data_IF_427390759883
#
_entry.id   IF_427390759883
#
_cell.length_a   1.000
_cell.length_b   1.000
_cell.length_c   1.000
_cell.angle_alpha   90.00
_cell.angle_beta   90.00
_cell.angle_gamma   90.00
#
_symmetry.space_group_name_H-M   'P 1'
#
loop_
_entity.id
_entity.type
_entity.pdbx_description
1 polymer ?
#
# COMPACT_ATOMS: atom_id res chain seq x y z
N UNK A 1 9.94 5.72 11.56
CA UNK A 1 11.40 5.68 11.60
C UNK A 1 11.83 4.87 10.60
N UNK A 2 12.31 5.05 9.25
CA UNK A 2 13.11 3.73 8.24
C UNK A 2 14.20 4.46 8.37
N UNK A 3 15.51 3.73 7.77
CA UNK A 3 16.20 3.73 6.99
C UNK A 3 16.70 2.59 5.61
N UNK A 4 17.37 3.31 4.58
CA UNK A 4 17.87 2.34 3.74
C UNK A 4 19.04 3.05 2.81
N UNK A 5 19.04 2.19 2.01
CA UNK A 5 20.33 2.94 0.94
C UNK A 5 20.43 2.90 -0.52
N UNK A 6 19.26 2.79 -1.19
CA UNK A 6 18.55 2.84 -2.31
C UNK A 6 18.80 4.13 -2.38
N UNK A 7 18.75 4.83 -3.97
CA UNK A 7 18.48 5.79 -4.59
C UNK A 7 17.40 6.69 -3.60
N UNK A 8 15.85 5.86 -3.73
CA UNK A 8 14.73 6.35 -3.01
C UNK A 8 15.00 7.50 -1.70
N UNK A 9 16.05 6.45 -0.61
CA UNK A 9 16.54 7.52 0.74
C UNK A 9 17.14 8.24 0.51
N UNK A 10 18.37 8.07 -0.75
CA UNK A 10 18.98 9.30 -0.91
C UNK A 10 18.54 10.40 -1.68
N UNK A 11 17.46 10.47 -2.07
CA UNK A 11 16.14 11.60 -2.71
C UNK A 11 15.61 12.22 -1.40
N UNK A 12 15.51 11.48 -0.22
CA UNK A 12 14.80 11.57 1.21
C UNK A 12 15.56 13.33 1.31
N UNK A 13 16.83 13.46 1.17
CA UNK A 13 17.86 14.35 1.60
C UNK A 13 17.23 15.76 1.14
N UNK A 14 16.39 15.51 0.37
CA UNK A 14 15.40 17.01 0.12
C UNK A 14 14.13 16.96 0.76
N UNK A 15 14.40 18.50 1.39
CA UNK A 15 13.53 18.93 2.32
C UNK A 15 12.12 18.78 1.70
N UNK A 16 11.39 19.57 0.10
CA UNK A 16 10.52 19.26 -0.70
C UNK A 16 10.20 17.57 -0.49
N UNK A 17 10.61 16.74 -0.92
CA UNK A 17 10.53 15.31 -1.63
C UNK A 17 10.19 14.62 0.52
N UNK A 18 10.81 15.06 1.31
CA UNK A 18 10.31 15.03 2.44
C UNK A 18 9.07 14.91 2.92
N UNK A 19 8.36 16.46 2.72
CA UNK A 19 7.22 17.08 2.92
C UNK A 19 6.44 15.93 2.31
N UNK A 20 6.63 15.72 1.33
CA UNK A 20 5.46 14.86 0.02
C UNK A 20 4.91 13.48 0.61
N UNK A 21 6.48 12.88 0.78
CA UNK A 21 6.35 11.49 1.43
C UNK A 21 5.78 11.54 2.63
N UNK A 22 5.77 12.67 3.62
CA UNK A 22 4.98 12.41 4.96
C UNK A 22 3.49 12.67 4.69
N UNK A 23 3.34 13.55 4.08
CA UNK A 23 1.76 13.60 3.52
C UNK A 23 1.19 11.95 2.79
N UNK A 24 1.95 11.47 1.77
CA UNK A 24 1.68 9.84 1.06
C UNK A 24 1.32 8.87 2.54
N UNK A 25 2.41 9.35 3.38
CA UNK A 25 2.02 8.05 4.36
C UNK A 25 1.41 8.43 5.66
N UNK A 26 1.09 9.40 5.54
CA UNK A 26 0.03 9.66 7.16
C UNK A 26 -1.40 9.48 6.03
N UNK A 27 -1.40 9.84 4.69
CA UNK A 27 -2.98 9.62 4.02
C UNK A 27 -3.02 7.96 4.24
N UNK A 28 -1.99 7.09 3.58
CA UNK A 28 -2.23 5.50 3.24
C UNK A 28 -2.73 5.25 5.25
N UNK A 29 -2.20 5.41 5.87
CA UNK A 29 -2.83 5.02 7.31
C UNK A 29 -4.18 5.73 7.77
N UNK A 30 -4.26 6.79 7.44
CA UNK A 30 -5.66 7.30 7.75
C UNK A 30 -6.82 7.10 7.10
N UNK A 31 -6.42 6.31 5.88
CA UNK A 31 -7.65 5.86 4.70
C UNK A 31 -8.35 4.57 5.77
N UNK A 32 -7.23 3.73 6.70
CA UNK A 32 -7.31 2.52 7.16
C UNK A 32 -8.22 2.54 7.99
N UNK A 33 -8.31 3.92 8.88
CA UNK A 33 -9.06 4.04 10.09
C UNK A 33 -10.42 4.44 9.48
N UNK A 34 -11.89 3.84 10.80
CA UNK A 34 -13.09 4.62 10.58
C UNK A 34 -13.20 6.23 10.81
N UNK A 35 -12.16 6.66 11.66
CA UNK A 35 -12.11 7.63 12.28
C UNK A 35 -10.80 7.93 11.94
N UNK A 36 -10.31 9.30 11.45
CA UNK A 36 -9.30 9.54 11.36
C UNK A 36 -8.53 9.78 12.79
N UNK A 37 -7.21 9.90 12.89
CA UNK A 37 -6.58 9.85 14.00
C UNK A 37 -6.18 11.81 14.15
N UNK A 38 -6.39 12.68 15.32
CA UNK A 38 -5.06 13.82 15.20
C UNK A 38 -4.15 13.82 14.64
N UNK A 39 -4.09 15.09 14.50
CA UNK A 39 -2.47 15.14 13.81
C UNK A 39 -1.60 14.70 14.86
N UNK A 40 -1.57 15.33 16.07
CA UNK A 40 -0.44 15.28 17.19
C UNK A 40 -0.39 13.97 17.85
N UNK A 41 -1.35 12.94 16.84
CA UNK A 41 -1.55 11.42 17.29
C UNK A 41 -0.60 10.57 16.44
N UNK A 42 -0.01 11.48 15.40
CA UNK A 42 0.45 10.76 14.08
C UNK A 42 2.11 11.09 14.41
N UNK A 43 2.84 10.18 14.10
CA UNK A 43 4.24 10.79 14.13
C UNK A 43 5.11 10.34 12.99
N UNK A 44 5.35 10.26 12.04
CA UNK A 44 6.06 9.92 10.83
C UNK A 44 7.46 10.45 11.12
N UNK A 45 8.32 9.82 11.42
CA UNK A 45 9.72 9.99 11.65
C UNK A 45 10.53 9.87 10.58
N UNK A 46 11.66 10.49 10.62
CA UNK A 46 12.98 10.39 9.88
C UNK A 46 13.26 9.75 8.82
N UNK A 47 13.61 9.58 7.57
CA UNK A 47 13.63 8.34 6.93
C UNK A 47 15.32 8.40 6.47
N UNK A 48 16.25 8.22 6.43
CA UNK A 48 17.65 7.76 6.93
C UNK A 48 18.38 7.63 5.66
N UNK A 49 19.15 8.45 5.20
CA UNK A 49 20.13 7.35 4.01
C UNK A 49 21.02 6.98 4.81
N UNK A 50 21.54 5.67 4.62
CA UNK A 50 22.15 4.85 4.85
C UNK A 50 23.25 4.06 3.79
N UNK A 51 23.73 4.71 2.94
CA UNK A 51 24.78 3.85 2.11
C UNK A 51 25.26 2.47 1.48
N UNK A 52 25.64 1.95 3.28
CA UNK A 52 26.36 0.68 3.44
C UNK A 52 24.97 0.01 3.28
N UNK A 53 23.81 -0.10 3.68
CA UNK A 53 22.16 -1.03 3.74
C UNK A 53 22.09 -1.21 1.95
N UNK A 54 22.78 -0.60 0.90
CA UNK A 54 22.46 -0.87 -0.12
C UNK A 54 20.60 -0.85 -0.34
N UNK A 55 19.91 -1.70 -0.97
CA UNK A 55 18.91 -2.06 -1.12
C UNK A 55 18.21 -2.18 -0.18
N UNK A 56 18.85 -3.18 1.52
CA UNK A 56 18.06 -3.23 2.53
C UNK A 56 17.14 -2.10 3.40
N UNK A 57 15.93 -1.79 3.19
CA UNK A 57 15.06 -0.64 3.89
C UNK A 57 14.63 -1.49 5.50
N UNK A 58 15.08 -1.00 6.53
CA UNK A 58 14.67 -1.41 7.58
C UNK A 58 13.86 -0.48 8.27
N UNK A 59 12.41 -0.82 8.81
CA UNK A 59 11.08 0.17 8.87
C UNK A 59 11.04 0.00 10.21
N UNK A 60 10.87 0.62 11.65
CA UNK A 60 10.14 0.90 12.76
C UNK A 60 8.82 1.18 12.66
N UNK A 61 7.99 0.45 13.37
CA UNK A 61 6.26 1.72 13.15
C UNK A 61 5.82 1.01 14.79
N UNK A 62 5.77 1.84 15.54
CA UNK A 62 4.42 1.36 16.90
C UNK A 62 3.26 2.43 17.07
N UNK A 63 2.53 1.26 16.86
CA UNK A 63 1.15 1.53 17.42
C UNK A 63 0.50 1.43 18.38
N UNK A 64 -0.40 2.48 19.25
CA UNK A 64 -0.66 2.45 20.63
C UNK A 64 -2.22 2.65 20.74
N UNK A 65 -2.78 1.76 21.29
CA UNK A 65 -4.29 1.80 21.40
C UNK A 65 -4.97 1.51 22.49
N UNK A 66 -6.39 0.95 23.26
CA UNK A 66 -6.76 0.50 24.01
C UNK A 66 -7.57 -0.65 23.58
N UNK A 67 -7.06 -1.61 25.01
CA UNK A 67 -7.91 -3.00 24.11
C UNK A 67 -9.29 -2.76 25.22
N UNK A 68 -9.70 -4.18 25.30
CA UNK A 68 -11.00 -4.58 26.47
C UNK A 68 -10.85 -3.83 27.61
N UNK A 69 -11.90 -3.21 28.01
CA UNK A 69 -11.85 -2.49 29.55
C UNK A 69 -11.03 -1.23 29.00
N UNK A 70 -10.93 -0.97 28.06
CA UNK A 70 -9.71 0.48 28.34
C UNK A 70 -8.30 0.05 28.68
N UNK A 71 -7.83 -1.03 28.65
CA UNK A 71 -6.32 -1.12 28.88
C UNK A 71 -5.37 -0.70 27.93
N UNK A 72 -4.35 -0.09 28.37
CA UNK A 72 -3.37 0.30 27.21
C UNK A 72 -2.81 -0.81 26.66
N UNK A 73 -2.50 -0.80 24.81
CA UNK A 73 -2.00 -1.86 24.20
C UNK A 73 -1.40 -1.11 23.34
N UNK A 74 0.38 -1.67 23.23
CA UNK A 74 0.84 -0.94 22.62
C UNK A 74 1.81 -2.59 21.53
N UNK A 75 1.58 -2.73 20.37
CA UNK A 75 2.47 -2.92 18.79
C UNK A 75 3.78 -2.29 18.47
N UNK A 76 4.72 -2.57 18.53
CA UNK A 76 6.08 -2.51 17.91
C UNK A 76 6.28 -3.78 17.05
N UNK A 77 6.57 -3.04 15.76
CA UNK A 77 7.11 -3.94 14.04
C UNK A 77 7.90 -3.23 13.64
N UNK A 78 9.40 -4.11 14.11
CA UNK A 78 10.50 -4.01 13.35
C UNK A 78 10.47 -4.87 11.83
N UNK A 79 10.62 -4.21 10.52
CA UNK A 79 10.35 -4.99 9.54
C UNK A 79 12.08 -4.63 8.75
N UNK A 80 12.62 -5.77 8.42
CA UNK A 80 13.78 -5.36 7.35
C UNK A 80 13.85 -6.46 5.77
N UNK A 81 13.90 -5.55 4.98
CA UNK A 81 13.35 -6.15 3.25
C UNK A 81 14.32 -5.44 2.51
N UNK A 82 14.69 -6.38 1.29
CA UNK A 82 15.26 -5.63 0.40
C UNK A 82 13.94 -4.52 -0.70
N UNK A 83 13.71 -3.57 -0.99
CA UNK A 83 13.10 -2.49 -0.52
C UNK A 83 12.42 -2.85 -2.21
N UNK A 84 13.76 -3.19 -3.36
CA UNK A 84 13.29 -3.14 -4.52
C UNK A 84 12.35 -4.80 -5.06
N UNK A 85 13.07 -5.62 -4.79
CA UNK A 85 12.55 -6.66 -4.58
C UNK A 85 10.54 -6.93 -4.16
N UNK A 86 10.59 -6.52 -3.42
CA UNK A 86 9.41 -6.23 -2.46
C UNK A 86 8.29 -5.01 -3.40
N UNK A 87 8.67 -3.77 -4.02
CA UNK A 87 7.84 -3.41 -5.14
C UNK A 87 7.45 -3.82 -5.84
N UNK A 88 8.89 -4.67 -6.31
CA UNK A 88 8.56 -5.14 -7.72
C UNK A 88 6.86 -5.65 -8.12
N UNK A 89 6.64 -6.74 -7.26
CA UNK A 89 5.46 -7.67 -7.57
C UNK A 89 3.61 -6.54 -7.47
N UNK A 90 3.91 -5.40 -6.44
CA UNK A 90 2.93 -4.53 -7.22
C UNK A 90 3.40 -3.51 -8.25
N UNK A 91 4.32 -3.41 -8.87
CA UNK A 91 4.20 -2.73 -10.04
C UNK A 91 4.22 -3.43 -10.88
N UNK A 92 4.64 -5.31 -11.09
CA UNK A 92 4.05 -5.44 -12.19
C UNK A 92 2.56 -5.53 -12.51
N UNK A 93 1.64 -5.58 -11.12
CA UNK A 93 0.39 -5.80 -11.44
C UNK A 93 -0.08 -4.62 -12.08
N UNK A 94 0.60 -3.60 -11.51
CA UNK A 94 -0.01 -2.18 -11.89
C UNK A 94 0.32 -1.77 -13.28
N UNK A 95 1.52 -2.40 -13.95
CA UNK A 95 1.65 -2.20 -15.44
C UNK A 95 0.59 -3.38 -16.22
N UNK A 96 0.65 -4.20 -15.53
CA UNK A 96 -0.72 -5.64 -16.14
C UNK A 96 -2.02 -4.55 -16.41
N UNK A 97 -2.64 -4.10 -14.99
CA UNK A 97 -3.23 -2.98 -15.80
C UNK A 97 -3.76 -2.19 -16.13
N UNK A 98 -2.45 -1.63 -15.86
CA UNK A 98 -1.99 -0.63 -17.09
C UNK A 98 -2.45 -1.19 -18.66
N UNK A 99 -1.72 -2.06 -18.98
CA UNK A 99 -2.52 -2.80 -20.06
C UNK A 99 -3.50 -3.43 -20.34
N UNK A 100 -4.14 -4.17 -19.49
CA UNK A 100 -5.70 -4.32 -19.70
C UNK A 100 -6.14 -3.06 -20.14
N UNK A 101 -6.15 -1.98 -19.30
CA UNK A 101 -6.87 -0.97 -19.59
C UNK A 101 -6.71 -0.23 -21.23
N UNK A 102 -5.41 -0.34 -21.56
CA UNK A 102 -5.17 0.41 -22.70
C UNK A 102 -5.82 -1.03 -23.96
N UNK A 103 -5.83 -2.04 -23.41
CA UNK A 103 -6.37 -2.88 -24.76
C UNK A 103 -7.90 -2.64 -24.87
N UNK A 104 -8.46 -2.50 -23.82
CA UNK A 104 -9.87 -2.44 -23.74
C UNK A 104 -9.97 -1.07 -23.75
N UNK A 105 -9.17 0.16 -24.87
CA UNK A 105 -9.62 1.25 -24.61
C UNK A 105 -9.79 2.59 -23.79
N UNK A 106 -9.34 2.13 -22.44
CA UNK A 106 -9.51 2.86 -21.59
C UNK A 106 -8.73 4.10 -21.92
N UNK A 107 -8.97 4.87 -20.86
CA UNK A 107 -8.26 6.54 -21.06
C UNK A 107 -8.21 7.67 -19.83
N UNK A 108 -7.23 8.11 -19.26
CA UNK A 108 -7.33 8.82 -17.58
C UNK A 108 -6.73 8.07 -16.97
N UNK A 109 -6.77 8.39 -15.59
CA UNK A 109 -6.53 7.69 -14.37
C UNK A 109 -7.29 6.45 -14.03
N UNK A 110 -6.69 5.21 -13.74
CA UNK A 110 -6.72 4.02 -13.18
C UNK A 110 -7.51 4.10 -11.78
N UNK A 111 -8.44 4.69 -11.18
CA UNK A 111 -8.19 5.08 -10.08
C UNK A 111 -8.71 3.94 -9.33
N UNK A 112 -9.50 2.62 -9.81
CA UNK A 112 -9.23 1.21 -9.22
C UNK A 112 -8.13 1.09 -8.19
N UNK A 113 -7.11 0.91 -9.76
CA UNK A 113 -6.11 0.59 -9.75
C UNK A 113 -5.22 0.88 -8.60
N UNK A 114 -5.01 2.16 -8.74
CA UNK A 114 -4.16 3.42 -7.97
C UNK A 114 -4.88 3.84 -6.76
N UNK A 115 -5.80 3.22 -6.45
CA UNK A 115 -6.54 2.93 -4.98
C UNK A 115 -5.77 2.06 -4.24
N UNK A 116 -5.52 0.96 -5.02
CA UNK A 116 -4.81 -0.44 -4.38
C UNK A 116 -3.38 -0.04 -4.40
N UNK A 117 -2.82 -0.03 -5.39
CA UNK A 117 -1.51 -0.02 -5.47
C UNK A 117 -0.51 1.21 -5.30
N UNK A 118 -1.35 1.97 -5.09
CA UNK A 118 -0.60 3.78 -4.87
C UNK A 118 -0.94 4.26 -3.63
N UNK A 119 0.20 4.57 -2.68
CA UNK A 119 -0.01 5.27 -1.06
C UNK A 119 -0.95 6.68 -1.07
N UNK A 120 -0.81 7.39 -2.50
CA UNK A 120 -1.67 8.39 -2.53
C UNK A 120 -2.45 8.34 -3.84
N UNK A 121 -3.36 8.04 -4.25
CA UNK A 121 -4.44 7.87 -5.41
C UNK A 121 -4.94 8.66 -5.47
N UNK A 122 -5.53 9.45 -6.66
CA UNK A 122 -6.85 10.50 -6.51
C UNK A 122 -7.57 10.12 -5.83
N UNK A 123 -8.15 8.92 -5.54
CA UNK A 123 -8.96 8.75 -4.47
C UNK A 123 -8.92 7.18 -3.55
N UNK A 124 -8.87 7.72 -2.29
CA UNK A 124 -8.69 7.16 -1.48
C UNK A 124 -9.13 6.43 -0.94
N UNK A 125 -9.30 5.11 -0.69
CA UNK A 125 -10.31 3.70 -0.25
C UNK A 125 -9.47 2.79 0.85
N UNK A 126 -9.78 2.20 1.84
CA UNK A 126 -9.46 1.76 2.41
C UNK A 126 -8.79 0.58 1.70
N UNK A 127 -8.05 -0.53 2.14
CA UNK A 127 -7.18 -1.61 1.35
C UNK A 127 -8.26 -2.96 1.10
N UNK A 128 -9.37 -2.90 1.76
CA UNK A 128 -10.26 -4.40 1.33
C UNK A 128 -11.34 -3.58 0.04
N UNK A 129 -11.56 -2.11 0.05
CA UNK A 129 -12.46 -1.94 -1.11
C UNK A 129 -11.77 -1.55 -2.14
N UNK A 130 -10.74 -0.81 -1.95
CA UNK A 130 -9.69 -0.57 -3.05
C UNK A 130 -9.25 -2.30 -3.66
N UNK A 131 -8.89 -3.20 -2.93
CA UNK A 131 -9.01 -4.85 -3.63
C UNK A 131 -10.11 -4.66 -4.51
N UNK A 132 -11.11 -5.16 -3.96
CA UNK A 132 -12.57 -5.32 -4.27
C UNK A 132 -12.56 -4.49 -5.94
N UNK A 133 -12.09 -3.33 -5.83
CA UNK A 133 -12.80 -2.43 -6.86
C UNK A 133 -11.87 -3.07 -8.32
N UNK A 134 -10.44 -3.12 -7.98
CA UNK A 134 -9.15 -3.69 -8.80
C UNK A 134 -9.78 -5.07 -9.05
N UNK A 135 -10.43 -5.98 -8.47
CA UNK A 135 -10.55 -6.92 -8.93
C UNK A 135 -11.80 -6.84 -10.02
N UNK A 136 -13.35 -5.76 -9.62
CA UNK A 136 -13.93 -5.61 -10.43
C UNK A 136 -13.16 -5.21 -11.78
N UNK A 137 -12.75 -4.47 -11.67
CA UNK A 137 -11.91 -3.59 -13.19
C UNK A 137 -11.09 -4.84 -13.92
N UNK A 138 -10.53 -5.90 -13.58
CA UNK A 138 -9.93 -6.51 -13.87
C UNK A 138 -10.97 -7.67 -14.83
N UNK A 139 -11.81 -8.01 -14.22
CA UNK A 139 -12.99 -9.17 -14.29
C UNK A 139 -14.14 -8.06 -15.59
N UNK A 140 -14.35 -6.87 -15.40
CA UNK A 140 -14.73 -6.23 -16.43
C UNK A 140 -13.93 -6.21 -17.94
N UNK A 141 -12.87 -5.85 -17.79
CA UNK A 141 -11.66 -5.88 -19.03
C UNK A 141 -11.81 -7.34 -20.08
N UNK A 142 -11.49 -8.03 -19.13
CA UNK A 142 -11.18 -9.65 -19.46
C UNK A 142 -12.06 -10.08 -19.79
N UNK A 143 -13.61 -10.21 -19.31
CA UNK A 143 -14.71 -10.55 -19.68
C UNK A 143 -14.80 -10.26 -20.90
N UNK A 144 -14.96 -8.91 -21.31
CA UNK A 144 -15.01 -8.14 -23.09
C UNK A 144 -14.17 -8.72 -24.00
N UNK A 145 -12.91 -9.37 -23.39
CA UNK A 145 -11.88 -9.44 -24.76
C UNK A 145 -11.47 -11.43 -23.88
N UNK A 146 -12.09 -12.12 -24.83
CA UNK A 146 -12.10 -13.36 -25.23
C UNK A 146 -11.05 -14.19 -25.75
N UNK A 147 -9.58 -14.32 -24.84
CA UNK A 147 -8.43 -15.05 -24.77
C UNK A 147 -8.02 -15.23 -23.27
N UNK A 148 -8.19 -16.46 -23.01
CA UNK A 148 -8.50 -17.13 -21.11
C UNK A 148 -7.17 -17.07 -20.56
N UNK A 149 -6.36 -15.70 -20.82
CA UNK A 149 -5.16 -15.77 -19.72
C UNK A 149 -5.17 -15.03 -18.78
N UNK A 150 -6.06 -14.55 -18.37
CA UNK A 150 -6.96 -14.10 -16.79
C UNK A 150 -8.10 -14.80 -16.44
N UNK A 151 -8.12 -16.13 -15.87
CA UNK A 151 -9.46 -16.70 -14.62
C UNK A 151 -8.82 -15.75 -13.73
N UNK A 152 -9.52 -14.92 -12.85
CA UNK A 152 -9.24 -14.30 -11.34
C UNK A 152 -8.62 -15.89 -10.47
N UNK A 153 -7.97 -15.95 -10.11
CA UNK A 153 -8.14 -17.08 -9.09
C UNK A 153 -8.69 -16.73 -7.73
N UNK A 154 -9.66 -17.76 -8.00
CA UNK A 154 -10.64 -17.82 -6.51
C UNK A 154 -10.18 -17.71 -5.43
N UNK A 155 -10.98 -16.44 -5.09
CA UNK A 155 -10.16 -15.66 -3.82
C UNK A 155 -10.48 -16.65 -2.92
N UNK A 156 -9.11 -17.14 -2.78
CA UNK A 156 -8.65 -18.18 -1.32
C UNK A 156 -8.47 -17.29 -0.19
N UNK A 157 -8.60 -15.67 -0.04
CA UNK A 157 -8.62 -14.77 0.81
C UNK A 157 -10.22 -14.47 1.61
N UNK A 158 -10.88 -15.47 1.14
CA UNK A 158 -12.57 -15.33 2.03
C UNK A 158 -12.58 -16.58 2.99
N UNK A 159 -12.18 -17.42 2.67
CA UNK A 159 -11.81 -18.96 3.41
C UNK A 159 -10.74 -19.05 4.63
N UNK A 160 -10.30 -17.70 5.29
CA UNK A 160 -9.46 -18.12 6.44
C UNK A 160 -9.89 -16.99 7.40
N UNK A 161 -10.84 -16.10 7.06
CA UNK A 161 -12.01 -14.89 8.18
C UNK A 161 -12.97 -15.77 8.69
N UNK A 162 -13.11 -16.89 8.41
CA UNK A 162 -14.31 -17.73 9.32
C UNK A 162 -13.65 -19.17 9.93
N UNK A 163 -12.79 -19.23 9.91
CA UNK A 163 -11.72 -20.54 10.89
C UNK A 163 -11.19 -19.58 11.98
N UNK A 164 -11.53 -18.68 12.52
CA UNK A 164 -10.77 -17.98 13.83
C UNK A 164 -11.49 -17.39 14.73
N UNK A 165 -12.92 -17.62 14.84
CA UNK A 165 -13.34 -17.13 15.94
C UNK A 165 -14.09 -18.66 16.65
N UNK A 166 -13.49 -18.43 18.16
CA UNK A 166 -13.63 -19.68 19.10
C UNK A 166 -15.16 -19.81 19.64
#
# INVERSE_FOLDING_TARGET
LNTGGNTDFLNMLSQTRLGDKRISKTEAVQSQLNEPLPDDQIHIGPSDYVPWQKDNKVCFCRIEGRGFGGVPLSLELRLSVEDSPNSAGETIDAIRCCKLARDGGRAGPLEAVSAFTMKHPPVQHPDFEALERMERFIAELTAGGGDGLYAPAPSQLRARSSEFLP
#
